data_IF_379631135214
#
_entry.id   IF_379631135214
#
_cell.length_a   1.000
_cell.length_b   1.000
_cell.length_c   1.000
_cell.angle_alpha   90.00
_cell.angle_beta   90.00
_cell.angle_gamma   90.00
#
_symmetry.space_group_name_H-M   'P 1'
#
loop_
_entity.id
_entity.type
_entity.pdbx_description
1 polymer ?
#
# COMPACT_ATOMS: atom_id res chain seq x y z
N UNK A 1 26.91 45.12 32.26
CA UNK A 1 28.66 46.07 32.78
C UNK A 1 29.39 44.33 32.98
N UNK A 2 30.15 44.07 32.19
CA UNK A 2 31.34 44.95 31.79
C UNK A 2 31.62 44.27 30.50
N UNK A 3 31.53 44.36 29.13
CA UNK A 3 32.68 44.77 28.44
C UNK A 3 33.92 44.27 28.08
N UNK A 4 34.38 43.31 26.97
CA UNK A 4 35.57 43.18 26.79
C UNK A 4 35.48 42.74 25.14
N UNK A 5 35.68 44.05 24.32
CA UNK A 5 35.99 43.42 23.13
C UNK A 5 37.79 43.59 23.17
N UNK A 6 38.11 43.79 21.66
CA UNK A 6 39.67 43.47 20.98
C UNK A 6 39.97 42.36 20.90
N UNK A 7 40.16 41.42 19.69
CA UNK A 7 41.50 41.85 18.39
C UNK A 7 42.59 41.20 18.88
N UNK A 8 43.26 39.84 18.16
CA UNK A 8 43.43 40.05 16.92
C UNK A 8 44.42 38.50 17.41
N UNK A 9 44.18 37.59 16.20
CA UNK A 9 45.09 36.94 15.59
C UNK A 9 44.62 36.00 14.23
N UNK A 10 44.74 36.89 13.75
CA UNK A 10 45.01 36.80 12.17
C UNK A 10 46.63 36.27 11.87
N UNK A 11 46.66 35.35 10.91
CA UNK A 11 46.75 35.92 9.58
C UNK A 11 46.77 34.08 8.69
N UNK A 12 46.05 33.85 7.47
CA UNK A 12 47.02 33.65 6.33
C UNK A 12 46.01 33.70 5.25
N UNK A 13 46.60 34.18 3.80
CA UNK A 13 46.24 34.06 2.18
C UNK A 13 44.66 34.17 2.03
N UNK A 14 44.22 34.93 1.33
CA UNK A 14 44.54 35.42 -0.08
C UNK A 14 43.61 34.86 -0.80
N UNK A 15 42.30 35.33 -1.79
CA UNK A 15 42.11 34.69 -3.03
C UNK A 15 41.03 36.16 -3.82
N UNK A 16 41.14 36.61 -4.52
CA UNK A 16 41.01 37.95 -5.42
C UNK A 16 39.09 38.13 -5.64
N UNK A 17 38.45 38.64 -5.66
CA UNK A 17 37.10 39.54 -6.39
C UNK A 17 37.19 38.89 -8.03
N UNK A 18 36.99 37.71 -8.21
CA UNK A 18 36.73 37.60 -9.55
C UNK A 18 36.05 36.42 -9.60
N UNK A 19 34.50 36.26 -9.31
CA UNK A 19 33.46 34.92 -9.55
C UNK A 19 32.49 35.85 -9.44
N UNK A 20 32.03 36.67 -9.62
CA UNK A 20 30.30 37.32 -9.30
C UNK A 20 29.38 37.69 -10.80
N UNK A 21 30.59 37.42 -12.14
CA UNK A 21 30.14 37.39 -13.32
C UNK A 21 29.73 36.05 -14.01
N UNK A 22 30.34 34.97 -13.47
CA UNK A 22 30.61 34.13 -14.47
C UNK A 22 28.80 33.06 -14.18
N UNK A 23 27.87 33.07 -13.51
CA UNK A 23 26.69 32.42 -13.09
C UNK A 23 25.56 32.82 -14.14
N UNK A 24 26.06 34.23 -14.73
CA UNK A 24 24.23 34.60 -14.90
C UNK A 24 24.83 34.60 -16.40
N UNK A 25 25.90 33.69 -17.46
CA UNK A 25 25.78 33.69 -18.65
C UNK A 25 26.41 32.07 -18.74
N UNK A 26 26.15 31.61 -18.01
CA UNK A 26 25.66 29.86 -18.22
C UNK A 26 24.48 28.86 -17.96
N UNK A 27 23.57 30.27 -17.43
CA UNK A 27 22.22 29.77 -17.82
C UNK A 27 21.43 30.31 -18.89
N UNK A 28 21.85 30.75 -19.84
CA UNK A 28 21.34 31.17 -20.68
C UNK A 28 21.71 29.77 -21.97
N UNK A 29 22.58 29.25 -21.90
CA UNK A 29 23.45 28.55 -22.91
C UNK A 29 23.29 27.19 -22.60
N UNK A 30 22.71 26.65 -21.53
CA UNK A 30 21.98 25.56 -21.09
C UNK A 30 20.44 25.23 -21.79
N UNK A 31 19.47 26.57 -21.38
CA UNK A 31 18.61 26.56 -22.48
C UNK A 31 18.48 26.30 -24.03
N UNK A 32 19.52 26.18 -24.54
CA UNK A 32 19.61 26.17 -26.13
C UNK A 32 20.11 24.65 -26.66
N UNK A 33 20.00 23.63 -26.01
CA UNK A 33 21.34 22.22 -26.37
C UNK A 33 20.30 21.31 -25.82
N UNK A 34 18.61 21.37 -25.61
CA UNK A 34 17.47 20.39 -25.69
C UNK A 34 16.59 20.41 -26.84
N UNK A 35 17.01 21.12 -27.96
CA UNK A 35 16.10 21.03 -29.07
C UNK A 35 16.97 20.61 -30.59
N UNK A 36 17.55 19.91 -30.35
CA UNK A 36 17.56 19.16 -31.77
C UNK A 36 18.86 18.43 -31.16
N UNK A 37 18.84 17.35 -31.99
CA UNK A 37 19.94 15.91 -32.18
C UNK A 37 19.13 15.19 -30.42
N UNK A 38 18.33 13.79 -30.47
CA UNK A 38 18.65 12.76 -31.45
C UNK A 38 17.08 12.21 -32.08
N UNK A 39 17.07 12.76 -33.46
CA UNK A 39 16.22 11.37 -33.66
C UNK A 39 16.83 9.96 -33.86
N UNK A 40 16.37 8.92 -33.73
CA UNK A 40 16.91 7.43 -33.47
C UNK A 40 16.67 7.05 -32.92
N UNK A 41 15.89 5.63 -32.97
CA UNK A 41 16.50 4.29 -31.85
C UNK A 41 15.75 4.36 -30.58
N UNK A 42 14.75 4.07 -29.90
CA UNK A 42 14.00 3.12 -29.03
C UNK A 42 12.50 3.55 -29.09
N UNK A 43 11.79 1.15 -29.23
CA UNK A 43 10.89 1.29 -30.23
C UNK A 43 9.59 1.65 -29.43
N UNK A 44 8.63 2.40 -30.50
CA UNK A 44 7.91 2.53 -30.61
C UNK A 44 7.05 0.86 -29.03
N UNK A 45 5.45 1.50 -28.70
CA UNK A 45 5.35 0.84 -27.89
C UNK A 45 4.45 -0.40 -29.20
N UNK A 46 4.84 -1.76 -29.45
CA UNK A 46 3.78 -2.73 -29.83
C UNK A 46 2.61 -2.93 -28.86
N UNK A 47 1.70 -3.24 -30.02
CA UNK A 47 0.45 -4.07 -29.15
C UNK A 47 0.89 -4.97 -28.48
N UNK A 48 1.63 -5.45 -28.50
CA UNK A 48 2.38 -6.32 -27.48
C UNK A 48 3.12 -6.22 -26.05
N UNK A 49 3.80 -4.98 -25.91
CA UNK A 49 3.63 -4.81 -24.57
C UNK A 49 2.61 -4.53 -23.54
N UNK A 50 1.77 -3.44 -24.74
CA UNK A 50 0.52 -3.58 -23.61
C UNK A 50 -0.49 -4.41 -23.49
N UNK A 51 -0.37 -5.33 -24.27
CA UNK A 51 -1.16 -6.90 -23.81
C UNK A 51 -0.53 -7.67 -22.42
N UNK A 52 1.04 -7.23 -22.29
CA UNK A 52 2.14 -7.80 -21.12
C UNK A 52 1.59 -6.95 -19.90
N UNK A 53 1.67 -5.48 -20.30
CA UNK A 53 1.30 -4.68 -18.95
C UNK A 53 -0.18 -4.55 -18.43
N UNK A 54 -1.09 -5.15 -19.25
CA UNK A 54 -2.59 -5.21 -18.62
C UNK A 54 -2.76 -6.73 -18.48
N UNK A 55 -1.76 -7.62 -18.03
CA UNK A 55 -1.37 -8.86 -18.15
C UNK A 55 -0.88 -8.75 -16.48
N UNK A 56 0.25 -8.24 -15.79
CA UNK A 56 0.59 -7.57 -15.14
C UNK A 56 -0.50 -7.15 -14.06
N UNK A 57 -0.91 -5.76 -14.38
CA UNK A 57 -2.20 -5.59 -13.52
C UNK A 57 -3.02 -6.23 -13.19
N UNK A 58 -3.36 -7.51 -14.01
CA UNK A 58 -4.48 -8.40 -13.96
C UNK A 58 -3.81 -10.00 -12.95
N UNK A 59 -2.85 -9.81 -12.04
CA UNK A 59 -2.60 -10.58 -11.34
C UNK A 59 -2.90 -10.35 -9.71
N UNK A 60 -3.59 -8.64 -9.49
CA UNK A 60 -3.68 -8.72 -8.36
C UNK A 60 -5.13 -8.67 -7.94
N UNK A 61 -6.28 -9.04 -8.93
CA UNK A 61 -7.32 -9.42 -8.52
C UNK A 61 -7.48 -10.57 -8.09
N UNK A 62 -8.01 -10.97 -6.85
CA UNK A 62 -8.80 -12.09 -5.83
C UNK A 62 -10.28 -12.02 -6.40
N UNK A 63 -10.79 -13.15 -6.51
CA UNK A 63 -12.44 -13.43 -6.87
C UNK A 63 -12.53 -15.07 -6.16
N UNK A 64 -14.24 -14.50 -6.00
CA UNK A 64 -14.77 -15.23 -5.33
C UNK A 64 -15.87 -16.14 -6.86
N UNK A 65 -16.08 -17.24 -6.63
CA UNK A 65 -17.23 -18.13 -7.74
C UNK A 65 -18.34 -18.00 -7.20
N UNK A 66 -19.55 -18.37 -7.40
CA UNK A 66 -21.06 -17.86 -6.62
C UNK A 66 -21.75 -19.70 -7.15
N UNK A 67 -21.17 -20.46 -8.08
CA UNK A 67 -22.16 -20.91 -8.14
C UNK A 67 -22.05 -22.90 -9.02
N UNK A 68 -21.00 -23.76 -9.02
CA UNK A 68 -20.79 -24.59 -8.53
C UNK A 68 -18.67 -24.89 -8.48
N UNK A 69 -18.18 -24.44 -7.95
CA UNK A 69 -17.15 -24.37 -7.95
C UNK A 69 -16.71 -23.72 -6.08
N UNK A 70 -17.83 -23.85 -5.48
CA UNK A 70 -18.61 -22.80 -5.25
C UNK A 70 -18.06 -22.01 -3.62
N UNK A 71 -16.88 -22.50 -3.28
CA UNK A 71 -15.82 -21.61 -1.66
C UNK A 71 -14.66 -21.50 -2.19
N UNK A 72 -13.97 -21.67 -3.78
CA UNK A 72 -12.79 -21.21 -3.87
C UNK A 72 -12.48 -19.96 -4.63
N UNK A 73 -11.47 -19.51 -4.05
CA UNK A 73 -10.90 -17.44 -4.22
C UNK A 73 -9.79 -18.31 -4.75
N UNK A 74 -9.27 -17.70 -6.14
CA UNK A 74 -8.68 -18.24 -7.12
C UNK A 74 -8.71 -16.30 -7.87
N UNK A 75 -7.00 -16.60 -9.12
CA UNK A 75 -6.46 -15.46 -8.93
C UNK A 75 -6.69 -15.57 -10.57
N UNK A 76 -6.92 -14.45 -11.09
CA UNK A 76 -7.03 -14.60 -12.92
C UNK A 76 -5.32 -14.59 -13.40
N UNK A 77 -5.62 -15.27 -14.63
CA UNK A 77 -4.16 -15.30 -15.45
C UNK A 77 -4.65 -14.71 -17.22
N UNK A 78 -6.21 -14.88 -17.35
CA UNK A 78 -6.41 -14.43 -18.73
C UNK A 78 -7.80 -13.63 -18.63
N UNK A 79 -8.03 -12.95 -19.51
CA UNK A 79 -9.43 -12.02 -19.52
C UNK A 79 -9.86 -12.34 -21.55
N UNK A 80 -10.75 -12.53 -21.50
CA UNK A 80 -11.71 -12.44 -22.33
C UNK A 80 -12.89 -11.80 -22.89
N UNK A 81 -13.70 -11.37 -23.69
CA UNK A 81 -14.61 -10.57 -23.79
C UNK A 81 -15.89 -10.78 -22.81
N UNK A 82 -16.22 -11.81 -22.49
CA UNK A 82 -17.40 -12.19 -21.95
C UNK A 82 -17.26 -13.41 -20.27
N UNK A 83 -15.94 -13.62 -20.68
CA UNK A 83 -14.78 -14.79 -19.67
C UNK A 83 -13.82 -14.16 -18.94
N UNK A 84 -13.28 -15.12 -17.49
CA UNK A 84 -12.13 -14.89 -16.99
C UNK A 84 -11.58 -16.31 -16.81
N UNK A 85 -10.28 -16.30 -16.98
CA UNK A 85 -9.87 -17.72 -16.53
C UNK A 85 -9.26 -17.04 -15.32
N UNK A 86 -9.62 -17.73 -14.31
CA UNK A 86 -8.89 -18.18 -13.04
C UNK A 86 -8.08 -19.63 -12.57
N UNK A 87 -7.07 -19.15 -12.10
CA UNK A 87 -6.31 -20.53 -11.10
C UNK A 87 -6.72 -20.93 -10.04
N UNK A 88 -7.53 -21.72 -9.97
CA UNK A 88 -7.76 -22.56 -8.44
C UNK A 88 -7.19 -23.86 -8.15
N UNK A 89 -6.22 -24.09 -6.86
CA UNK A 89 -5.64 -24.75 -6.26
C UNK A 89 -6.40 -25.81 -5.57
N UNK A 90 -6.43 -26.88 -6.17
CA UNK A 90 -7.65 -27.83 -6.01
C UNK A 90 -7.23 -29.18 -5.26
N UNK A 91 -6.88 -29.53 -4.15
CA UNK A 91 -6.60 -30.97 -3.92
C UNK A 91 -7.35 -32.14 -4.36
N UNK A 92 -6.70 -33.16 -5.07
CA UNK A 92 -7.20 -34.78 -5.96
C UNK A 92 -5.91 -35.31 -4.78
N UNK A 93 -6.67 -35.74 -4.38
CA UNK A 93 -5.87 -37.20 -3.13
C UNK A 93 -4.94 -36.46 -2.40
N UNK A 94 -3.68 -36.53 -2.37
CA UNK A 94 -2.70 -36.24 -1.57
C UNK A 94 -1.96 -34.94 -2.14
N UNK A 95 -2.11 -34.35 -3.03
CA UNK A 95 -1.57 -33.04 -3.57
C UNK A 95 -2.44 -31.89 -3.83
N UNK A 96 -1.84 -30.74 -3.99
CA UNK A 96 -2.49 -29.82 -4.98
C UNK A 96 -1.97 -29.12 -6.15
N UNK A 97 -3.25 -29.28 -6.93
CA UNK A 97 -3.09 -28.84 -8.55
C UNK A 97 -4.09 -28.05 -8.93
N UNK A 98 -2.75 -27.38 -9.50
CA UNK A 98 -3.37 -26.11 -10.39
C UNK A 98 -4.72 -26.04 -11.10
N UNK A 99 -5.65 -25.87 -11.08
CA UNK A 99 -7.16 -25.90 -12.08
C UNK A 99 -7.42 -24.65 -13.15
N UNK A 100 -6.95 -24.37 -14.15
CA UNK A 100 -7.67 -22.99 -14.91
C UNK A 100 -8.91 -23.54 -15.52
N UNK A 101 -9.81 -22.72 -14.60
CA UNK A 101 -10.88 -22.53 -15.29
C UNK A 101 -11.21 -21.00 -16.10
N UNK A 102 -12.05 -21.30 -17.14
CA UNK A 102 -12.91 -20.39 -17.22
C UNK A 102 -14.49 -20.00 -16.97
N UNK A 103 -14.67 -18.77 -16.68
CA UNK A 103 -15.88 -18.60 -15.98
C UNK A 103 -16.07 -17.64 -16.23
N UNK A 104 -17.65 -17.21 -16.97
CA UNK A 104 -18.38 -16.23 -17.28
C UNK A 104 -17.92 -14.91 -16.12
N UNK A 105 -18.10 -13.33 -16.34
CA UNK A 105 -18.21 -12.34 -15.43
C UNK A 105 -19.55 -12.68 -14.68
N UNK A 106 -20.88 -13.01 -14.84
CA UNK A 106 -21.91 -13.22 -14.14
C UNK A 106 -21.39 -14.02 -12.63
N UNK A 107 -20.67 -14.76 -12.86
CA UNK A 107 -20.48 -15.72 -11.50
C UNK A 107 -19.26 -15.39 -11.17
N UNK A 108 -18.56 -14.13 -11.39
CA UNK A 108 -17.20 -14.11 -10.60
C UNK A 108 -17.61 -12.43 -9.72
N UNK A 109 -17.15 -12.53 -8.53
CA UNK A 109 -17.05 -11.14 -7.54
C UNK A 109 -15.82 -10.90 -6.66
N UNK A 110 -15.66 -9.35 -6.59
CA UNK A 110 -14.42 -9.16 -5.81
C UNK A 110 -14.11 -9.95 -4.83
N UNK A 111 -13.29 -10.03 -4.10
CA UNK A 111 -12.94 -10.33 -3.12
C UNK A 111 -12.47 -9.30 -2.04
N UNK A 112 -13.46 -8.83 -0.95
CA UNK A 112 -13.03 -8.10 0.02
C UNK A 112 -11.81 -7.73 0.50
N UNK A 113 -11.26 -9.46 0.80
CA UNK A 113 -10.28 -9.15 1.43
C UNK A 113 -8.85 -8.58 1.44
N UNK A 114 -8.71 -9.26 -0.29
CA UNK A 114 -7.70 -8.29 -1.13
C UNK A 114 -8.26 -6.26 -1.11
N UNK A 115 -8.98 -6.14 -1.07
CA UNK A 115 -9.51 -4.76 -0.68
C UNK A 115 -8.82 -4.47 0.47
N UNK A 116 -9.63 -5.02 1.80
CA UNK A 116 -8.78 -4.43 3.12
C UNK A 116 -7.23 -4.58 3.13
N UNK A 117 -6.71 -5.64 2.22
CA UNK A 117 -5.36 -5.43 2.41
C UNK A 117 -5.11 -4.67 1.80
N UNK A 118 -5.48 -4.14 0.43
CA UNK A 118 -4.98 -3.20 -0.32
C UNK A 118 -4.80 -1.23 0.42
N UNK A 119 -6.05 -1.42 1.23
CA UNK A 119 -6.43 -0.08 1.76
C UNK A 119 -5.53 -0.31 2.98
N UNK A 120 -5.34 -0.96 3.90
CA UNK A 120 -4.34 -0.97 4.65
C UNK A 120 -2.71 -0.91 4.45
N UNK A 121 -1.73 -1.48 3.32
CA UNK A 121 -1.19 -0.83 2.76
C UNK A 121 -0.45 0.44 2.31
N UNK A 122 -2.07 1.27 1.84
CA UNK A 122 -1.72 2.54 1.73
C UNK A 122 -2.03 3.34 2.92
N UNK A 123 -2.80 2.46 4.10
CA UNK A 123 -2.75 3.86 5.15
C UNK A 123 -1.35 3.44 5.46
N UNK A 124 -0.74 1.95 6.22
CA UNK A 124 0.99 1.66 6.36
C UNK A 124 1.76 3.17 5.86
N UNK A 125 1.54 3.08 4.49
CA UNK A 125 2.32 3.61 3.62
C UNK A 125 2.41 5.32 4.17
N UNK A 126 1.03 5.70 4.28
CA UNK A 126 1.21 7.04 4.83
C UNK A 126 1.09 7.16 5.96
N UNK A 127 1.28 6.36 6.90
CA UNK A 127 1.46 6.55 8.48
C UNK A 127 3.20 6.86 8.54
N UNK A 128 3.98 5.71 7.36
CA UNK A 128 5.47 5.49 7.79
C UNK A 128 5.98 6.76 7.35
N UNK A 129 5.60 7.60 6.37
CA UNK A 129 5.95 9.21 5.93
C UNK A 129 5.96 9.90 7.00
N UNK A 130 4.46 10.21 7.59
CA UNK A 130 4.16 10.78 8.95
C UNK A 130 5.19 11.08 9.98
N UNK A 131 5.31 9.48 10.17
CA UNK A 131 6.34 8.81 11.16
C UNK A 131 7.66 9.21 11.20
N UNK A 132 8.07 8.94 9.77
CA UNK A 132 9.77 10.22 9.46
C UNK A 132 9.79 11.39 9.21
N UNK A 133 8.45 11.66 8.83
CA UNK A 133 9.00 13.37 9.30
C UNK A 133 8.59 13.63 10.80
N UNK A 134 8.02 13.24 11.63
CA UNK A 134 8.01 13.66 12.85
C UNK A 134 8.88 13.01 13.71
N UNK A 135 9.54 12.21 13.57
CA UNK A 135 10.64 11.73 14.13
C UNK A 135 10.24 10.39 15.49
N UNK A 136 9.13 9.66 15.10
CA UNK A 136 8.26 9.09 16.03
C UNK A 136 8.33 7.76 15.35
N UNK A 137 8.74 6.68 16.30
CA UNK A 137 8.38 5.06 15.92
C UNK A 137 7.21 4.67 15.84
N UNK A 138 6.84 4.01 14.88
CA UNK A 138 5.64 3.64 14.70
C UNK A 138 5.57 2.28 14.50
N UNK A 139 4.38 1.56 15.03
CA UNK A 139 4.30 -0.07 15.28
C UNK A 139 3.36 -0.11 14.56
N UNK A 140 3.84 -0.99 12.96
CA UNK A 140 2.47 -1.24 11.67
C UNK A 140 2.32 -2.51 11.95
N UNK A 141 2.47 -3.28 12.86
CA UNK A 141 2.13 -4.65 12.88
C UNK A 141 1.03 -4.70 13.38
N UNK A 142 0.07 -5.75 13.12
CA UNK A 142 -1.19 -6.04 14.09
C UNK A 142 -1.03 -6.68 15.24
N UNK A 143 -1.60 -5.79 16.32
CA UNK A 143 -1.29 -6.93 17.68
C UNK A 143 -2.89 -7.84 17.62
N UNK A 144 -2.69 -9.02 18.37
CA UNK A 144 -4.32 -9.53 19.13
C UNK A 144 -4.39 -8.79 19.97
N UNK A 145 -6.20 -9.12 20.21
CA UNK A 145 -6.73 -8.43 21.02
C UNK A 145 -5.99 -8.85 22.44
N UNK A 146 -5.62 -7.99 23.54
CA UNK A 146 -5.01 -7.87 24.60
C UNK A 146 -6.04 -7.65 25.45
N UNK A 147 -5.16 -8.67 26.78
CA UNK A 147 -6.14 -8.44 28.02
C UNK A 147 -6.91 -7.09 28.07
N UNK A 148 -8.19 -7.33 28.73
CA UNK A 148 -9.02 -5.73 29.22
C UNK A 148 -8.08 -5.18 30.28
N UNK A 149 -7.78 -4.28 30.05
CA UNK A 149 -7.22 -3.19 30.89
C UNK A 149 -8.00 -2.76 31.94
N UNK A 150 -7.54 -2.85 33.41
CA UNK A 150 -8.32 -2.49 34.85
C UNK A 150 -8.92 -1.17 34.12
N UNK A 151 -10.09 -1.11 34.95
CA UNK A 151 -10.99 -0.16 34.41
C UNK A 151 -12.33 -0.25 36.10
N UNK A 152 -12.50 0.88 36.32
CA UNK A 152 -13.90 1.21 37.55
C UNK A 152 -14.77 1.40 37.03
N UNK A 153 -15.93 0.70 37.41
CA UNK A 153 -17.21 0.76 36.92
C UNK A 153 -17.88 1.74 37.99
N UNK A 154 -18.68 2.73 38.26
CA UNK A 154 -19.20 4.09 38.88
C UNK A 154 -20.80 3.08 38.81
N UNK A 155 -21.33 3.33 39.93
CA UNK A 155 -22.46 2.83 40.37
C UNK A 155 -23.56 3.97 40.12
N UNK A 156 -22.94 5.32 40.40
CA UNK A 156 -24.35 6.41 40.29
C UNK A 156 -25.39 6.25 39.27
N UNK A 157 -25.13 5.84 37.95
CA UNK A 157 -26.46 5.49 36.96
C UNK A 157 -26.25 4.17 36.94
N UNK A 158 -25.92 3.15 37.30
CA UNK A 158 -25.89 1.97 37.18
C UNK A 158 -25.82 0.99 38.20
N UNK A 159 -27.87 1.40 39.18
CA UNK A 159 -28.07 0.20 39.80
C UNK A 159 -27.77 -1.19 39.63
N UNK A 160 -26.90 -2.23 40.34
CA UNK A 160 -26.85 -3.80 40.25
C UNK A 160 -28.13 -4.83 40.36
N UNK A 161 -28.43 -5.45 39.63
CA UNK A 161 -30.14 -6.05 39.27
C UNK A 161 -29.35 -7.28 40.27
N UNK A 162 -30.02 -7.92 40.58
CA UNK A 162 -30.00 -9.16 41.65
C UNK A 162 -30.36 -10.11 40.33
N UNK A 163 -30.53 -11.06 39.96
CA UNK A 163 -30.92 -12.06 39.26
C UNK A 163 -30.92 -13.38 40.27
N UNK A 164 -31.85 -13.85 40.12
CA UNK A 164 -32.51 -15.29 40.82
C UNK A 164 -32.45 -16.59 39.80
N UNK A 165 -32.51 -17.66 40.28
CA UNK A 165 -32.58 -18.53 39.34
C UNK A 165 -33.79 -18.74 39.42
N UNK A 166 -34.32 -19.36 37.60
CA UNK A 166 -35.68 -19.51 37.73
C UNK A 166 -36.18 -20.85 38.01
N UNK A 167 -37.01 -21.46 38.44
CA UNK A 167 -37.56 -22.59 38.61
C UNK A 167 -38.31 -23.66 37.18
N UNK A 168 -37.88 -25.02 37.40
CA UNK A 168 -38.56 -25.42 37.00
C UNK A 168 -40.11 -25.62 36.37
N UNK A 169 -39.78 -25.68 34.42
CA UNK A 169 -41.03 -25.47 34.26
C UNK A 169 -41.71 -26.46 33.51
N UNK A 170 -42.73 -27.47 33.07
CA UNK A 170 -42.77 -27.97 31.88
C UNK A 170 -43.59 -27.70 30.97
N UNK A 171 -44.10 -26.08 30.97
CA UNK A 171 -44.60 -25.83 29.91
C UNK A 171 -43.86 -25.80 28.66
N UNK A 172 -44.41 -26.84 27.61
CA UNK A 172 -44.29 -26.52 26.37
C UNK A 172 -45.07 -25.42 25.42
#
# INVERSE_FOLDING_TARGET
>A
MTDFDILDFTPFLRMPKIFVQKEKKLSKQTAARVKTTQALAFPLWTPRSLQLFQQLALQDWIFDTSESFTTRTGIIYNVTKSAVGIIINKKVGNRFLEKRVNIRIEHIKHSKCRDDFLRRVKENAAAKLKAKTDGVKVNLKRQPVQPREARFVTIKNNIPTTLNPIPYDTLV
#
